data_IF_209217659106
#
_entry.id   IF_209217659106
#
_cell.length_a   1.000
_cell.length_b   1.000
_cell.length_c   1.000
_cell.angle_alpha   90.00
_cell.angle_beta   90.00
_cell.angle_gamma   90.00
#
_symmetry.space_group_name_H-M   'P 1'
#
loop_
_entity.id
_entity.type
_entity.pdbx_description
1 polymer ?
#
# COMPACT_ATOMS: atom_id res chain seq x y z
N UNK A 1 2.31 3.56 -6.84
CA UNK A 1 3.53 3.11 -6.03
C UNK A 1 4.14 1.82 -6.58
N UNK A 2 5.10 1.12 -6.15
CA UNK A 2 5.54 -0.45 -6.01
C UNK A 2 5.30 -0.66 -4.75
N UNK A 3 4.44 -2.11 -4.54
CA UNK A 3 4.62 -2.83 -3.28
C UNK A 3 5.86 -3.47 -3.71
N UNK A 4 7.11 -3.96 -2.70
CA UNK A 4 7.91 -4.90 -3.15
C UNK A 4 7.94 -6.24 -1.47
N UNK A 5 7.93 -7.21 -2.17
CA UNK A 5 8.24 -8.44 -1.11
C UNK A 5 8.85 -8.28 -0.24
N UNK A 6 8.14 -8.75 1.49
CA UNK A 6 9.03 -9.23 2.16
C UNK A 6 8.82 -10.83 2.81
N UNK A 7 10.21 -10.94 3.37
CA UNK A 7 9.67 -11.49 4.17
C UNK A 7 10.35 -12.99 2.99
N UNK A 8 10.53 -12.95 2.06
CA UNK A 8 10.35 -14.11 0.93
C UNK A 8 9.10 -14.47 0.28
N UNK A 9 8.11 -13.66 0.42
CA UNK A 9 6.44 -14.31 0.49
C UNK A 9 6.28 -14.29 -1.15
N UNK A 10 6.75 -14.10 -1.86
CA UNK A 10 6.63 -14.00 -3.49
C UNK A 10 5.71 -12.82 -3.94
N UNK A 11 4.86 -11.94 -2.74
CA UNK A 11 3.83 -11.07 -2.79
C UNK A 11 4.60 -10.09 -3.42
N UNK A 12 4.39 -9.36 -4.70
CA UNK A 12 4.40 -7.89 -5.10
C UNK A 12 3.58 -7.58 -5.93
N UNK A 13 3.66 -6.02 -6.16
CA UNK A 13 2.94 -5.67 -6.90
C UNK A 13 2.40 -3.97 -6.94
N UNK A 14 1.26 -3.33 -6.83
CA UNK A 14 1.16 -2.10 -6.78
C UNK A 14 0.00 -1.66 -5.56
N UNK A 15 0.58 -0.42 -5.21
CA UNK A 15 -0.69 0.54 -5.27
C UNK A 15 -1.23 1.57 -5.73
N UNK A 16 -2.31 2.01 -6.45
CA UNK A 16 -2.85 3.49 -6.41
C UNK A 16 -3.23 3.77 -5.66
N UNK A 17 -3.14 5.39 -5.45
CA UNK A 17 -3.97 6.63 -4.47
C UNK A 17 -4.03 7.48 -5.58
N UNK A 18 -6.00 7.63 -5.13
CA UNK A 18 -6.39 8.70 -6.20
C UNK A 18 -7.05 9.89 -4.99
N UNK A 19 -6.60 10.72 -5.22
CA UNK A 19 -7.64 11.83 -4.71
C UNK A 19 -9.04 11.88 -4.54
N UNK A 20 -9.82 12.08 -3.87
CA UNK A 20 -11.23 12.24 -3.58
C UNK A 20 -11.88 13.46 -3.02
N UNK A 21 -11.10 15.00 -3.17
CA UNK A 21 -11.36 15.68 -2.54
C UNK A 21 -10.64 15.45 -0.71
N UNK A 22 -11.59 15.91 0.40
CA UNK A 22 -10.45 15.26 1.51
C UNK A 22 -10.32 14.28 2.45
N UNK A 23 -11.04 12.99 1.03
CA UNK A 23 -10.11 11.48 1.27
C UNK A 23 -9.48 11.05 -0.05
N UNK A 24 -8.80 9.95 0.08
CA UNK A 24 -7.85 9.06 -0.61
C UNK A 24 -8.40 8.03 -0.92
N UNK A 25 -8.99 7.14 -2.26
CA UNK A 25 -8.92 6.17 -2.84
C UNK A 25 -7.53 5.30 -2.91
N UNK A 26 -7.35 4.04 -1.86
CA UNK A 26 -6.21 3.40 -1.75
C UNK A 26 -6.66 1.85 -3.05
N UNK A 27 -6.11 1.60 -3.81
CA UNK A 27 -6.09 0.55 -4.39
C UNK A 27 -4.96 -0.29 -4.46
N UNK A 28 -4.74 -1.54 -3.78
CA UNK A 28 -3.65 -2.49 -3.79
C UNK A 28 -4.11 -3.63 -4.77
N UNK A 29 -3.13 -3.69 -5.75
CA UNK A 29 -3.05 -5.11 -6.10
C UNK A 29 -1.46 -5.84 -6.01
N UNK A 30 -1.50 -6.90 -5.44
CA UNK A 30 -0.49 -7.98 -5.45
C UNK A 30 0.01 -9.14 -5.41
N UNK A 31 0.24 -10.08 -5.89
CA UNK A 31 0.50 -11.37 -6.07
C UNK A 31 -0.49 -11.65 -4.60
N UNK A 32 -1.56 -12.67 -5.23
CA UNK A 32 -2.47 -13.27 -4.20
C UNK A 32 -1.87 -14.22 -3.31
N UNK A 33 -1.63 -14.01 -1.90
CA UNK A 33 -1.59 -14.93 -0.79
C UNK A 33 -2.28 -16.14 -1.26
N UNK A 34 -2.27 -16.83 -0.16
CA UNK A 34 -3.63 -18.61 0.01
C UNK A 34 -4.68 -17.86 -0.41
N UNK A 35 -5.46 -18.63 -0.84
CA UNK A 35 -6.83 -18.57 -1.85
C UNK A 35 -7.52 -18.90 -0.12
N UNK A 36 -8.64 -18.07 0.22
CA UNK A 36 -9.40 -17.37 1.20
C UNK A 36 -8.70 -16.57 2.30
N UNK A 37 -7.77 -16.57 2.58
CA UNK A 37 -7.16 -15.59 3.78
C UNK A 37 -7.26 -14.75 3.13
N UNK A 38 -7.78 -13.85 4.15
CA UNK A 38 -7.63 -12.12 4.14
C UNK A 38 -6.38 -11.57 4.82
N UNK A 39 -5.52 -10.86 3.85
CA UNK A 39 -4.17 -10.30 4.68
C UNK A 39 -4.54 -8.95 4.93
N UNK A 40 -4.61 -8.23 6.33
CA UNK A 40 -4.91 -7.23 7.04
C UNK A 40 -3.77 -6.04 5.97
N UNK A 41 -4.21 -4.76 5.94
CA UNK A 41 -3.50 -4.40 5.06
C UNK A 41 -3.55 -2.80 5.87
N UNK A 42 -2.52 -1.72 5.89
CA UNK A 42 -2.45 -0.24 7.12
C UNK A 42 -1.54 0.53 6.22
N UNK A 43 -1.90 1.83 6.21
CA UNK A 43 -0.94 3.28 6.17
C UNK A 43 -0.40 3.01 7.74
N UNK A 44 0.83 2.93 7.71
CA UNK A 44 1.84 3.46 8.98
C UNK A 44 2.51 4.97 8.61
N UNK A 45 2.99 5.70 9.50
CA UNK A 45 4.20 6.29 9.04
C UNK A 45 5.33 5.65 9.36
N UNK A 46 6.11 6.27 8.61
CA UNK A 46 7.59 6.08 8.62
C UNK A 46 7.99 5.17 7.14
N UNK A 47 8.77 4.36 7.02
CA UNK A 47 9.69 3.85 5.86
C UNK A 47 8.94 2.08 5.76
N UNK A 48 9.33 1.37 5.20
CA UNK A 48 9.01 0.04 5.02
C UNK A 48 10.17 -0.67 5.73
N UNK A 49 11.52 0.20 5.94
CA UNK A 49 12.50 -0.57 6.74
C UNK A 49 12.13 -0.01 8.35
N UNK A 50 11.51 0.86 8.66
CA UNK A 50 11.38 1.31 9.86
C UNK A 50 9.57 2.01 9.98
N UNK A 51 8.32 1.03 10.31
CA UNK A 51 7.31 1.41 10.10
C UNK A 51 7.25 1.99 11.93
N UNK A 52 6.45 2.81 11.99
CA UNK A 52 5.47 3.19 13.33
C UNK A 52 4.26 1.83 13.55
N UNK A 53 4.88 1.42 14.60
CA UNK A 53 3.81 0.33 14.51
C UNK A 53 2.79 0.24 15.10
N UNK A 54 2.30 1.51 15.14
CA UNK A 54 0.71 1.57 15.58
C UNK A 54 0.21 2.65 13.42
N UNK A 55 -1.04 1.21 13.17
CA UNK A 55 -1.47 2.13 12.39
C UNK A 55 -1.85 3.66 12.24
N UNK A 56 -1.60 4.35 10.83
CA UNK A 56 -2.44 6.12 10.66
C UNK A 56 -3.83 5.50 10.64
N UNK A 57 -4.02 4.20 9.26
CA UNK A 57 -5.26 3.86 8.18
C UNK A 57 -5.51 2.47 8.42
N UNK A 58 -6.30 2.31 9.07
CA UNK A 58 -6.79 0.52 8.44
C UNK A 58 -6.79 0.59 6.73
N UNK A 59 -6.54 -0.35 6.27
CA UNK A 59 -7.60 -0.49 4.79
C UNK A 59 -8.31 -2.38 4.91
N UNK A 60 -9.13 -2.29 3.85
CA UNK A 60 -9.80 -3.27 3.90
C UNK A 60 -8.69 -4.29 3.40
N UNK A 61 -8.98 -5.27 4.16
CA UNK A 61 -7.75 -6.31 4.15
C UNK A 61 -7.79 -7.20 2.47
N UNK A 62 -6.91 -7.45 2.30
CA UNK A 62 -6.36 -8.05 0.75
C UNK A 62 -7.10 -9.05 0.77
N UNK A 63 -7.94 -9.34 -0.21
CA UNK A 63 -8.72 -10.88 -0.88
C UNK A 63 -8.17 -11.23 -2.30
N UNK A 64 -7.37 -12.45 -2.43
CA UNK A 64 -7.03 -12.79 -3.23
C UNK A 64 -6.67 -11.62 -4.58
N UNK A 65 -5.12 -10.99 -3.44
CA UNK A 65 -4.53 -10.08 -4.41
C UNK A 65 -4.47 -8.41 -4.35
N UNK A 66 -6.18 -8.22 -4.21
CA UNK A 66 -6.91 -7.48 -4.28
C UNK A 66 -7.26 -6.56 -2.85
N UNK A 67 -7.34 -5.26 -2.74
CA UNK A 67 -8.31 -4.27 -2.12
C UNK A 67 -8.33 -2.84 -2.57
N UNK A 68 -10.11 -2.08 -2.44
CA UNK A 68 -9.93 -0.73 -2.27
C UNK A 68 -10.13 -0.45 -1.02
N UNK A 69 -9.99 0.87 -0.46
CA UNK A 69 -10.14 1.64 0.34
C UNK A 69 -9.92 3.07 0.19
N UNK A 70 -11.60 3.55 0.84
CA UNK A 70 -11.33 5.27 0.99
C UNK A 70 -11.36 5.70 1.90
N UNK A 71 -9.92 6.08 2.42
CA UNK A 71 -9.13 6.98 3.76
C UNK A 71 -9.59 8.29 3.96
N UNK A 72 -9.77 8.68 5.24
CA UNK A 72 -10.40 10.09 5.55
C UNK A 72 -9.39 10.63 5.55
N UNK A 73 -8.72 10.94 4.49
CA UNK A 73 -7.07 11.73 4.27
C UNK A 73 -7.12 12.25 3.20
N UNK A 74 -6.52 14.15 3.04
CA UNK A 74 -6.19 14.33 2.00
C UNK A 74 -4.80 13.44 1.57
N UNK A 75 -4.65 13.30 0.10
CA UNK A 75 -3.55 12.62 -0.51
C UNK A 75 -2.37 13.49 -0.48
N UNK A 76 -2.66 14.66 -0.02
CA UNK A 76 -1.30 15.78 -0.01
C UNK A 76 -0.84 15.63 1.26
N UNK A 77 -1.82 15.23 2.53
CA UNK A 77 -1.40 14.93 3.69
C UNK A 77 -0.83 13.88 3.47
N UNK A 78 -0.85 12.45 2.92
CA UNK A 78 -0.18 11.55 2.93
C UNK A 78 1.55 11.42 2.21
N UNK A 79 1.65 12.64 1.71
CA UNK A 79 2.82 12.70 0.91
C UNK A 79 3.55 14.14 1.39
N UNK A 80 3.00 14.72 2.73
CA UNK A 80 4.19 15.93 3.59
C UNK A 80 5.18 14.82 4.43
N UNK A 81 4.90 13.53 5.10
CA UNK A 81 6.10 13.06 5.72
C UNK A 81 5.52 11.33 5.05
N UNK A 82 7.14 10.67 5.68
CA UNK A 82 6.91 9.47 5.17
C UNK A 82 5.48 8.83 5.81
N UNK A 83 5.04 8.42 5.00
CA UNK A 83 4.22 6.83 5.19
C UNK A 83 4.38 5.83 4.40
N UNK A 84 3.94 4.49 4.44
CA UNK A 84 4.03 3.01 3.74
C UNK A 84 2.91 2.53 3.67
N UNK A 85 2.44 2.03 2.87
CA UNK A 85 1.56 0.56 2.52
C UNK A 85 2.22 -0.65 3.20
N UNK A 86 1.98 -1.17 4.46
CA UNK A 86 2.35 -2.69 4.75
C UNK A 86 1.00 -3.60 4.75
N UNK A 87 1.59 -4.72 4.50
CA UNK A 87 0.55 -6.04 4.07
C UNK A 87 1.34 -7.13 5.41
N UNK A 88 0.62 -7.17 5.89
CA UNK A 88 0.54 -8.57 7.06
C UNK A 88 0.06 -10.13 6.11
N UNK A 89 0.72 -11.06 6.50
CA UNK A 89 0.41 -12.47 6.12
C UNK A 89 -1.18 -12.20 6.55
N UNK A 90 -1.32 -13.11 7.44
CA UNK A 90 -3.27 -13.19 8.26
C UNK A 90 -3.05 -12.21 9.45
N UNK A 91 -4.28 -12.70 9.74
CA UNK A 91 -4.76 -12.14 11.34
C UNK A 91 -4.07 -12.89 12.04
N UNK A 92 -3.46 -14.16 11.88
CA UNK A 92 -2.76 -15.47 12.95
C UNK A 92 -1.28 -15.03 12.68
N UNK A 93 -1.19 -14.64 12.10
CA UNK A 93 0.29 -14.26 11.45
C UNK A 93 0.64 -12.24 11.67
N UNK A 94 0.40 -11.79 12.39
CA UNK A 94 0.48 -10.45 11.95
C UNK A 94 1.20 -9.74 12.02
N UNK A 95 2.52 -10.77 12.64
CA UNK A 95 3.86 -10.21 12.52
C UNK A 95 4.61 -10.47 11.46
N UNK A 96 4.25 -11.16 10.49
CA UNK A 96 4.98 -11.54 9.32
C UNK A 96 4.37 -10.59 8.35
N UNK A 97 5.64 -9.83 7.93
CA UNK A 97 4.85 -9.06 6.53
C UNK A 97 5.46 -9.33 5.33
N UNK A 98 4.41 -9.20 4.26
CA UNK A 98 4.56 -9.86 3.29
C UNK A 98 4.42 -9.13 1.89
N UNK A 99 4.40 -7.85 2.10
CA UNK A 99 4.39 -6.31 1.13
C UNK A 99 4.25 -5.48 1.75
N UNK A 100 5.39 -4.46 1.35
CA UNK A 100 5.06 -3.13 1.74
C UNK A 100 6.11 -2.19 0.43
N UNK A 101 5.44 -1.02 0.60
CA UNK A 101 5.38 0.06 -0.28
C UNK A 101 5.33 1.81 -0.16
N UNK A 102 6.36 2.68 -0.05
CA UNK A 102 6.40 3.87 0.23
C UNK A 102 5.50 5.05 -0.11
N UNK A 103 4.84 5.44 0.62
CA UNK A 103 3.53 6.72 -0.29
C UNK A 103 4.90 7.61 -0.78
N UNK A 104 5.32 7.69 -1.49
CA UNK A 104 5.96 8.76 -2.36
C UNK A 104 4.84 9.90 -3.67
N UNK A 105 5.72 10.72 -3.48
CA UNK A 105 4.69 11.70 -5.41
C UNK A 105 5.38 10.76 -5.91
N UNK A 106 4.21 10.33 -7.04
CA UNK A 106 5.21 10.08 -8.29
C UNK A 106 5.96 11.19 -9.02
N UNK A 107 7.15 11.13 -9.54
CA UNK A 107 7.95 11.47 -10.54
C UNK A 107 7.30 12.00 -11.25
N UNK A 108 6.64 12.83 -12.02
CA UNK A 108 6.37 12.84 -13.45
C UNK A 108 7.15 12.06 -14.32
N UNK A 109 6.34 11.21 -15.20
CA UNK A 109 7.10 10.11 -16.35
C UNK A 109 7.48 10.49 -17.15
N UNK A 110 8.97 11.16 -17.50
CA UNK A 110 9.40 12.05 -18.09
C UNK A 110 10.24 10.78 -19.27
N UNK A 111 9.04 10.71 -19.90
CA UNK A 111 9.50 9.98 -20.79
C UNK A 111 7.67 9.07 -21.59
N UNK A 112 7.28 9.58 -22.79
CA UNK A 112 7.40 10.44 -23.61
C UNK A 112 6.55 9.97 -25.12
N UNK A 113 5.66 10.81 -25.01
CA UNK A 113 4.42 10.94 -25.95
C UNK A 113 5.01 12.31 -26.83
N UNK A 114 5.60 12.31 -27.71
CA UNK A 114 6.29 12.98 -29.07
C UNK A 114 6.42 12.46 -29.97
N UNK A 115 5.14 11.98 -30.87
CA UNK A 115 5.28 12.25 -32.40
C UNK A 115 4.02 11.62 -33.03
N UNK A 116 3.38 12.01 -33.49
CA UNK A 116 3.56 13.21 -34.72
C UNK A 116 2.53 12.80 -35.70
#
# INVERSE_FOLDING_TARGET
MTLREQSGSGQSGTAVLRAMGDQTEVTVNITPGPAGVDQPAHIHEGTCANLNPKPTFPLTPIRDGRSTTTVNAKLTDLLTKPFAINVHKSAQEVSVYVACGEIVAALPRTGGDSTG
#
